data_IF_194022916299
#
_entry.id   IF_194022916299
#
_cell.length_a   1.000
_cell.length_b   1.000
_cell.length_c   1.000
_cell.angle_alpha   90.00
_cell.angle_beta   90.00
_cell.angle_gamma   90.00
#
_symmetry.space_group_name_H-M   'P 1'
#
loop_
_entity.id
_entity.type
_entity.pdbx_description
1 polymer ?
#
# COMPACT_ATOMS: atom_id res chain seq x y z
N UNK A 1 8.91 12.89 -5.68
CA UNK A 1 9.47 11.19 -6.13
C UNK A 1 10.33 11.17 -4.90
N UNK A 2 9.70 10.17 -3.64
CA UNK A 2 10.39 9.36 -2.90
C UNK A 2 11.22 7.76 -3.01
N UNK A 3 12.02 7.69 -3.92
CA UNK A 3 12.72 6.61 -4.39
C UNK A 3 13.21 5.51 -3.35
N UNK A 4 13.06 5.68 -2.37
CA UNK A 4 13.19 4.93 -1.33
C UNK A 4 12.35 3.98 -0.48
N UNK A 5 11.24 4.18 -0.45
CA UNK A 5 9.79 3.50 -0.18
C UNK A 5 9.10 2.46 -0.74
N UNK A 6 8.80 3.24 -2.05
CA UNK A 6 8.29 2.60 -3.47
C UNK A 6 8.52 1.25 -4.27
N UNK A 7 9.65 0.94 -3.88
CA UNK A 7 10.34 0.18 -4.17
C UNK A 7 9.81 -1.35 -3.36
N UNK A 8 10.01 -1.55 -1.54
CA UNK A 8 9.52 -2.45 -1.15
C UNK A 8 7.98 -2.78 -0.88
N UNK A 9 6.86 -1.28 -1.57
CA UNK A 9 5.56 -1.71 -1.82
C UNK A 9 5.38 -2.44 -3.05
N UNK A 10 6.23 -2.31 -3.97
CA UNK A 10 6.01 -3.01 -5.44
C UNK A 10 6.19 -4.60 -5.17
N UNK A 11 7.15 -4.82 -4.58
CA UNK A 11 8.00 -6.07 -4.15
C UNK A 11 6.47 -6.86 -2.97
N UNK A 12 6.53 -5.97 -2.16
CA UNK A 12 4.88 -6.80 -1.33
C UNK A 12 3.92 -6.80 -1.99
N UNK A 13 3.38 -5.93 -3.03
CA UNK A 13 1.79 -5.98 -3.82
C UNK A 13 2.15 -7.19 -4.52
N UNK A 14 3.41 -7.38 -5.16
CA UNK A 14 3.53 -8.88 -5.99
C UNK A 14 3.65 -9.76 -5.31
N UNK A 15 3.87 -10.07 -4.25
CA UNK A 15 3.98 -11.31 -3.59
C UNK A 15 2.66 -11.41 -2.87
N UNK A 16 1.96 -11.05 -2.64
CA UNK A 16 0.44 -10.71 -2.32
C UNK A 16 0.06 -11.13 -3.60
N UNK A 17 -0.58 -10.72 -4.72
CA UNK A 17 -1.00 -10.89 -5.76
C UNK A 17 -0.53 -11.99 -6.42
N UNK A 18 0.59 -12.41 -6.44
CA UNK A 18 1.67 -13.70 -7.43
C UNK A 18 1.52 -13.25 -9.08
N UNK A 19 1.04 -11.88 -9.24
CA UNK A 19 1.05 -11.57 -10.76
C UNK A 19 1.76 -10.12 -10.52
N UNK A 20 2.67 -9.76 -12.32
CA UNK A 20 3.05 -8.58 -12.16
C UNK A 20 1.80 -7.68 -11.92
N UNK A 21 2.35 -6.92 -11.13
CA UNK A 21 1.48 -5.57 -10.60
C UNK A 21 2.68 -4.08 -10.65
N UNK A 22 1.71 -3.20 -10.32
CA UNK A 22 2.61 -1.86 -10.34
C UNK A 22 2.07 -0.99 -9.66
N UNK A 23 2.73 0.14 -9.05
CA UNK A 23 2.27 0.78 -7.87
C UNK A 23 2.55 2.62 -8.22
N UNK A 24 1.04 3.09 -8.64
CA UNK A 24 1.07 4.44 -8.31
C UNK A 24 1.15 5.17 -7.27
N UNK A 25 2.10 5.86 -7.15
CA UNK A 25 1.68 6.83 -5.67
C UNK A 25 0.70 7.64 -5.90
N UNK A 26 -0.08 7.45 -4.63
CA UNK A 26 -0.73 8.68 -4.52
C UNK A 26 -0.31 9.89 -3.38
N UNK A 27 0.13 9.16 -2.39
CA UNK A 27 0.64 9.95 -1.38
C UNK A 27 1.54 9.65 -0.38
N UNK A 28 2.82 9.72 -0.22
CA UNK A 28 3.62 9.16 1.25
C UNK A 28 4.12 10.15 1.75
N UNK A 29 3.60 9.84 3.20
CA UNK A 29 4.05 10.93 4.21
C UNK A 29 5.17 9.99 4.73
N UNK A 30 6.35 10.49 5.37
CA UNK A 30 7.26 10.19 6.09
C UNK A 30 7.16 11.34 7.12
N UNK A 31 7.83 10.36 8.94
CA UNK A 31 7.80 11.25 10.01
C UNK A 31 8.55 10.60 11.08
N UNK A 32 9.42 10.94 11.75
CA UNK A 32 9.81 9.71 12.84
C UNK A 32 10.08 8.57 12.48
N UNK A 33 10.75 8.38 11.18
CA UNK A 33 11.37 6.99 11.13
C UNK A 33 10.36 6.17 10.72
N UNK A 34 9.05 6.78 10.22
CA UNK A 34 8.05 6.09 9.40
C UNK A 34 7.60 6.93 8.32
N UNK A 35 7.33 5.70 7.72
CA UNK A 35 6.59 5.63 6.18
C UNK A 35 5.54 5.51 5.65
N UNK A 36 4.37 6.18 5.98
CA UNK A 36 3.09 5.88 5.15
C UNK A 36 3.29 5.96 3.92
N UNK A 37 2.39 5.03 3.05
CA UNK A 37 2.47 4.62 1.48
C UNK A 37 1.02 4.92 1.28
N UNK A 38 0.17 5.93 0.02
CA UNK A 38 -1.23 4.95 0.23
C UNK A 38 -1.47 5.38 -1.53
N UNK A 39 -1.68 4.99 -2.28
CA UNK A 39 -1.84 4.82 -3.62
C UNK A 39 -3.05 3.87 -4.65
N UNK A 40 -2.81 3.95 -5.69
CA UNK A 40 -3.14 3.01 -6.73
C UNK A 40 -2.10 2.07 -7.18
N UNK A 41 -3.17 0.38 -6.93
CA UNK A 41 -2.72 -0.54 -7.90
C UNK A 41 -2.83 -0.61 -9.45
N UNK A 42 -1.88 -0.45 -9.94
CA UNK A 42 -1.81 -0.54 -11.43
C UNK A 42 -1.07 -1.94 -12.39
N UNK A 43 -2.15 -2.06 -13.28
CA UNK A 43 -1.15 -3.32 -14.34
C UNK A 43 0.23 -2.34 -14.36
N UNK A 44 0.94 -4.51 -15.09
CA UNK A 44 2.18 -3.67 -15.41
C UNK A 44 2.05 -3.20 -16.65
N UNK A 45 0.88 -2.92 -17.39
CA UNK A 45 0.54 -2.25 -18.98
C UNK A 45 0.18 -0.59 -18.30
N UNK A 46 0.26 -0.38 -16.82
CA UNK A 46 -0.42 1.11 -17.03
C UNK A 46 -1.75 1.28 -16.53
N UNK A 47 -2.04 -0.06 -16.65
CA UNK A 47 -4.29 -0.09 -17.07
C UNK A 47 -4.75 -0.29 -15.14
N UNK A 48 -5.58 0.11 -15.18
CA UNK A 48 -6.26 -0.10 -13.71
C UNK A 48 -6.18 -1.63 -13.43
N UNK A 49 -5.57 -2.07 -12.11
CA UNK A 49 -5.19 -3.24 -12.20
C UNK A 49 -6.55 -4.03 -12.07
N UNK A 50 -6.17 -5.46 -12.65
CA UNK A 50 -7.11 -6.77 -12.75
C UNK A 50 -6.76 -7.60 -11.98
N UNK A 51 -7.92 -7.95 -10.91
CA UNK A 51 -7.67 -9.28 -9.90
C UNK A 51 -7.64 -10.22 -10.83
N UNK A 52 -8.27 -10.50 -11.97
CA UNK A 52 -7.95 -11.86 -12.69
C UNK A 52 -7.01 -12.66 -12.70
N UNK A 53 -6.98 -13.83 -11.85
CA UNK A 53 -5.94 -15.05 -12.00
C UNK A 53 -4.93 -14.93 -10.58
N UNK A 54 -5.28 -14.00 -9.60
CA UNK A 54 -5.26 -13.38 -8.43
C UNK A 54 -6.26 -14.21 -7.43
N UNK A 55 -5.56 -14.45 -6.24
CA UNK A 55 -6.12 -15.30 -5.30
C UNK A 55 -7.17 -14.36 -4.13
N UNK A 56 -7.62 -12.81 -5.03
CA UNK A 56 -8.25 -12.22 -4.85
C UNK A 56 -9.40 -11.63 -5.68
N UNK A 57 -9.13 -12.14 -7.30
CA UNK A 57 -10.26 -11.93 -8.17
C UNK A 57 -11.99 -12.06 -7.23
N UNK A 58 -12.04 -13.39 -7.26
CA UNK A 58 -13.38 -13.36 -6.09
C UNK A 58 -13.99 -12.23 -5.80
N UNK A 59 -13.54 -11.80 -4.58
CA UNK A 59 -13.00 -11.26 -3.51
C UNK A 59 -13.58 -9.54 -4.53
N UNK A 60 -12.43 -9.47 -5.50
CA UNK A 60 -12.68 -8.02 -6.21
C UNK A 60 -13.87 -7.97 -7.53
N UNK A 61 -14.46 -9.16 -7.75
CA UNK A 61 -15.37 -9.88 -8.28
C UNK A 61 -16.80 -9.14 -7.71
N UNK A 62 -16.64 -9.54 -6.35
CA UNK A 62 -17.84 -9.04 -5.55
C UNK A 62 -17.93 -7.57 -4.89
N UNK A 63 -16.72 -6.80 -5.30
CA UNK A 63 -16.99 -5.89 -4.83
C UNK A 63 -15.89 -5.52 -3.51
N UNK A 64 -15.46 -6.71 -2.92
CA UNK A 64 -15.18 -7.00 -1.67
C UNK A 64 -13.82 -6.42 -1.87
N UNK A 65 -12.93 -5.63 -2.66
CA UNK A 65 -11.61 -5.02 -2.66
C UNK A 65 -11.42 -3.85 -3.44
N UNK A 66 -11.06 -3.06 -3.17
CA UNK A 66 -10.66 -1.90 -3.75
C UNK A 66 -9.23 -2.03 -4.72
N UNK A 67 -9.05 -0.97 -5.31
CA UNK A 67 -8.13 -1.10 -6.30
C UNK A 67 -6.85 -0.19 -5.83
N UNK A 68 -6.96 0.02 -4.21
CA UNK A 68 -5.92 0.48 -3.67
C UNK A 68 -4.88 0.09 -2.73
N UNK A 69 -3.18 0.75 -2.52
CA UNK A 69 -2.74 0.03 -2.08
C UNK A 69 -2.29 1.05 -0.49
N UNK A 70 -2.17 0.60 0.57
CA UNK A 70 -1.93 0.85 1.68
C UNK A 70 -0.27 0.13 2.40
N UNK A 71 0.54 1.03 2.87
CA UNK A 71 1.50 -0.20 3.20
C UNK A 71 2.41 0.93 4.51
N UNK A 72 2.41 0.46 5.46
CA UNK A 72 3.21 1.04 6.77
C UNK A 72 4.71 0.68 6.92
N UNK A 73 5.65 1.50 6.53
CA UNK A 73 6.59 1.39 6.92
C UNK A 73 7.73 1.99 8.22
N UNK A 74 8.62 1.32 8.43
CA UNK A 74 9.77 1.76 9.61
C UNK A 74 11.04 1.80 8.83
N UNK A 75 11.49 2.98 8.85
CA UNK A 75 13.08 2.95 8.82
C UNK A 75 14.21 1.94 10.01
N UNK A 76 14.67 1.20 9.72
CA UNK A 76 15.78 0.50 10.38
C UNK A 76 17.52 0.78 10.11
N UNK A 77 17.49 1.86 10.13
CA UNK A 77 18.47 2.48 9.56
C UNK A 77 19.10 2.31 7.95
N UNK A 78 19.06 1.09 7.76
CA UNK A 78 19.42 1.19 6.53
C UNK A 78 18.53 0.92 5.29
N UNK A 79 17.32 0.61 5.40
CA UNK A 79 15.78 0.68 4.59
C UNK A 79 14.80 0.91 5.23
N UNK A 80 13.45 0.80 4.11
CA UNK A 80 12.56 0.63 5.03
C UNK A 80 11.83 -0.63 5.13
N UNK A 81 11.90 -1.08 6.39
CA UNK A 81 10.96 -2.34 6.59
C UNK A 81 9.89 -2.29 6.61
N UNK A 82 9.14 -3.19 5.76
CA UNK A 82 7.62 -3.32 6.11
C UNK A 82 7.13 -4.20 6.99
N UNK A 83 6.15 -2.81 7.47
CA UNK A 83 5.57 -3.36 9.20
C UNK A 83 4.04 -4.09 9.32
N UNK A 84 3.40 -3.05 8.30
CA UNK A 84 2.13 -3.39 7.65
C UNK A 84 1.67 -3.26 6.48
N UNK A 85 0.90 -3.73 5.98
CA UNK A 85 0.20 -3.48 4.11
C UNK A 85 -0.94 -4.44 4.02
N UNK A 86 -1.97 -3.51 3.68
CA UNK A 86 -3.54 -3.56 3.21
C UNK A 86 -3.19 -3.46 1.65
N UNK A 87 -3.59 -4.93 0.88
CA UNK A 87 -3.84 -4.60 -0.57
C UNK A 87 -5.37 -4.57 -0.62
N UNK A 88 -5.62 -3.98 -1.40
CA UNK A 88 -7.20 -3.59 -2.11
C UNK A 88 -8.32 -3.41 -0.67
N UNK A 89 -8.01 -2.41 0.27
CA UNK A 89 -8.81 -2.14 1.36
C UNK A 89 -10.45 -1.94 0.85
N UNK A 90 -11.33 -2.39 1.47
CA UNK A 90 -12.42 -1.80 1.31
C UNK A 90 -12.80 -0.74 2.07
N UNK A 91 -12.03 -0.90 3.21
CA UNK A 91 -12.15 0.06 4.20
C UNK A 91 -11.20 1.43 4.73
N UNK A 92 -10.69 1.77 5.55
CA UNK A 92 -9.53 2.59 5.95
C UNK A 92 -8.61 1.53 6.88
N UNK A 93 -8.29 0.31 6.60
CA UNK A 93 -7.64 -1.09 6.47
C UNK A 93 -6.43 -0.10 7.80
N UNK A 94 -5.56 0.90 7.50
CA UNK A 94 -4.88 1.76 8.53
C UNK A 94 -5.13 2.61 9.88
N UNK A 95 -6.86 2.61 9.73
CA UNK A 95 -7.47 2.81 11.24
C UNK A 95 -6.77 2.47 12.42
N UNK A 96 -6.33 2.98 13.11
CA UNK A 96 -6.03 2.44 14.47
C UNK A 96 -4.32 1.82 14.00
N UNK A 97 -3.11 1.73 13.12
CA UNK A 97 -2.33 1.69 12.88
C UNK A 97 -1.50 2.33 13.92
N UNK A 98 -1.86 3.52 14.00
CA UNK A 98 -1.14 4.54 14.69
C UNK A 98 -1.34 4.20 16.15
N UNK A 99 -2.17 3.50 16.47
CA UNK A 99 -1.84 2.85 18.43
C UNK A 99 -1.42 1.79 18.15
N UNK A 100 -2.12 1.03 17.15
CA UNK A 100 -1.24 -0.42 16.93
C UNK A 100 0.67 -0.44 16.89
N UNK A 101 0.61 0.34 16.39
CA UNK A 101 2.71 0.06 16.20
C UNK A 101 3.25 1.23 16.49
N UNK A 102 2.32 2.00 17.29
CA UNK A 102 3.14 3.51 17.62
C UNK A 102 3.45 4.33 16.74
N UNK A 103 3.30 4.45 15.70
CA UNK A 103 3.14 5.32 14.40
C UNK A 103 2.91 6.90 14.39
N UNK A 104 3.37 7.78 14.12
CA UNK A 104 2.72 9.00 14.35
C UNK A 104 1.83 8.95 13.49
N UNK A 105 0.66 9.90 14.22
CA UNK A 105 -0.94 10.14 13.35
C UNK A 105 -0.66 10.70 12.00
N UNK A 106 0.03 11.54 12.49
CA UNK A 106 0.03 12.63 11.45
C UNK A 106 0.33 12.13 9.44
N UNK A 107 0.92 10.72 9.67
CA UNK A 107 1.61 10.30 8.78
C UNK A 107 0.55 9.23 7.83
N UNK A 108 -0.71 9.09 8.72
CA UNK A 108 -1.80 8.39 7.95
C UNK A 108 -2.98 9.78 7.30
N UNK A 109 -2.41 11.03 7.11
CA UNK A 109 -3.42 11.61 6.43
C UNK A 109 -3.40 11.75 4.87
N UNK A 110 -4.49 11.21 4.05
CA UNK A 110 -4.59 10.94 2.78
C UNK A 110 -5.25 12.12 2.12
N UNK A 111 -4.67 12.81 1.33
CA UNK A 111 -5.36 13.70 0.97
C UNK A 111 -6.76 13.90 0.49
N UNK A 112 -7.79 14.25 0.98
CA UNK A 112 -8.87 14.24 0.15
C UNK A 112 -9.20 15.16 -0.50
N UNK A 113 -9.28 14.72 -1.97
CA UNK A 113 -9.93 15.50 -2.96
C UNK A 113 -11.37 15.91 -2.97
#
# INVERSE_FOLDING_TARGET
MYPGVVHPVVADLRAHLGVPAEFEEKTVNIADGWAFVYGNIVGADGRPFDYSGTPYAEAAANGGRSRTYAGLFRDDGTSWARVDSAVGPTDLAWDGWAERYGAPAAIFRIPTD
#
